data_IF_828702419241
#
_entry.id   IF_828702419241
#
_cell.length_a   1.000
_cell.length_b   1.000
_cell.length_c   1.000
_cell.angle_alpha   90.00
_cell.angle_beta   90.00
_cell.angle_gamma   90.00
#
_symmetry.space_group_name_H-M   'P 1'
#
loop_
_entity.id
_entity.type
_entity.pdbx_description
1 polymer ?
#
# COMPACT_ATOMS: atom_id res chain seq x y z
N UNK A 1 -16.16 -4.00 1.62
CA UNK A 1 -14.98 -3.33 1.69
C UNK A 1 -14.67 -3.14 0.51
N UNK A 2 -14.60 -2.72 -0.27
CA UNK A 2 -13.91 -2.71 -2.26
C UNK A 2 -12.77 -2.21 -2.25
N UNK A 3 -12.50 -2.41 -3.74
CA UNK A 3 -10.65 -1.61 -4.04
C UNK A 3 -11.70 -0.75 -5.40
N UNK A 4 -11.08 0.27 -5.31
CA UNK A 4 -11.17 1.24 -5.91
C UNK A 4 -9.89 0.97 -6.92
N UNK A 5 -9.96 1.14 -8.15
CA UNK A 5 -8.92 1.04 -9.39
C UNK A 5 -9.17 2.44 -9.99
N UNK A 6 -8.59 3.62 -10.14
CA UNK A 6 -8.43 4.51 -10.79
C UNK A 6 -7.19 4.69 -11.74
N UNK A 7 -7.93 4.59 -12.78
CA UNK A 7 -6.81 5.09 -13.99
C UNK A 7 -7.60 5.37 -15.57
N UNK A 8 -7.40 6.55 -16.25
CA UNK A 8 -7.70 6.85 -17.31
C UNK A 8 -7.64 6.49 -18.77
N UNK A 9 -6.22 4.71 -18.46
CA UNK A 9 -6.65 4.26 -19.48
C UNK A 9 -7.32 2.77 -19.20
N UNK A 10 -8.40 2.87 -20.41
CA UNK A 10 -9.19 1.24 -19.65
C UNK A 10 -9.11 0.18 -20.17
N UNK A 11 -7.89 -0.23 -20.83
CA UNK A 11 -7.13 -1.46 -20.87
C UNK A 11 -6.21 -1.77 -19.25
N UNK A 12 -6.33 -0.62 -19.48
CA UNK A 12 -5.01 -0.74 -17.82
C UNK A 12 -6.15 -0.88 -16.91
N UNK A 13 -7.11 -0.53 -16.53
CA UNK A 13 -8.48 -0.37 -16.04
C UNK A 13 -8.40 -1.39 -15.52
N UNK A 14 -8.96 -2.20 -16.42
CA UNK A 14 -9.71 -3.24 -16.39
C UNK A 14 -8.44 -4.50 -16.37
N UNK A 15 -7.58 -4.34 -16.93
CA UNK A 15 -6.24 -5.34 -16.39
C UNK A 15 -5.98 -5.39 -14.87
N UNK A 16 -5.69 -4.46 -14.27
CA UNK A 16 -5.63 -4.57 -12.53
C UNK A 16 -6.61 -4.94 -12.15
N UNK A 17 -8.00 -4.26 -12.26
CA UNK A 17 -9.28 -4.58 -11.77
C UNK A 17 -9.65 -6.60 -11.98
N UNK A 18 -9.23 -6.99 -13.22
CA UNK A 18 -9.47 -8.63 -13.59
C UNK A 18 -8.43 -9.14 -12.53
N UNK A 19 -6.79 -8.49 -12.52
CA UNK A 19 -6.40 -9.14 -11.26
C UNK A 19 -6.47 -8.89 -9.94
N UNK A 20 -7.18 -7.99 -9.80
CA UNK A 20 -7.63 -7.92 -7.94
C UNK A 20 -8.85 -8.99 -7.96
N UNK A 21 -9.83 -8.80 -8.98
CA UNK A 21 -10.87 -10.09 -8.76
C UNK A 21 -10.45 -11.67 -8.88
N UNK A 22 -8.99 -11.59 -9.02
CA UNK A 22 -8.27 -13.53 -9.30
C UNK A 22 -7.62 -13.36 -8.03
N UNK A 23 -7.38 -12.28 -7.37
CA UNK A 23 -6.70 -12.38 -5.69
C UNK A 23 -7.78 -12.24 -5.00
N UNK A 24 -8.66 -11.67 -5.12
CA UNK A 24 -9.91 -11.44 -3.91
C UNK A 24 -11.08 -11.72 -4.85
N UNK A 25 -11.77 -12.67 -5.04
CA UNK A 25 -12.84 -13.35 -5.84
C UNK A 25 -14.27 -12.42 -5.20
N UNK A 26 -14.18 -12.36 -3.60
CA UNK A 26 -15.34 -11.36 -2.95
C UNK A 26 -15.13 -10.46 -2.57
N UNK A 27 -14.04 -9.46 -3.16
CA UNK A 27 -14.16 -8.10 -3.07
C UNK A 27 -14.53 -7.63 -4.01
N UNK A 28 -15.38 -6.26 -4.09
CA UNK A 28 -16.14 -5.82 -5.10
C UNK A 28 -15.05 -4.76 -5.32
N UNK A 29 -14.93 -4.84 -6.57
CA UNK A 29 -14.00 -3.77 -7.68
C UNK A 29 -14.48 -2.40 -8.21
N UNK A 30 -14.44 -1.06 -8.14
CA UNK A 30 -14.80 0.01 -8.30
C UNK A 30 -13.73 0.53 -9.95
N UNK A 31 -14.31 0.78 -10.54
CA UNK A 31 -13.48 1.45 -11.99
C UNK A 31 -13.57 2.92 -12.35
N UNK A 32 -12.59 3.65 -12.00
CA UNK A 32 -13.09 5.27 -12.01
C UNK A 32 -11.59 5.88 -12.97
N UNK A 33 -12.23 6.44 -13.90
CA UNK A 33 -11.59 7.13 -14.86
C UNK A 33 -10.67 8.37 -14.54
N UNK A 34 -11.14 8.81 -12.85
CA UNK A 34 -10.44 9.59 -12.40
C UNK A 34 -10.82 10.52 -11.03
N UNK A 35 -10.34 10.76 -10.09
CA UNK A 35 -10.33 11.46 -8.55
C UNK A 35 -11.60 12.04 -8.36
N UNK A 36 -12.00 12.96 -8.99
CA UNK A 36 -13.52 13.31 -8.77
C UNK A 36 -14.66 12.49 -9.10
N UNK A 37 -14.57 11.35 -9.45
CA UNK A 37 -15.56 10.40 -8.74
C UNK A 37 -15.41 9.38 -7.50
N UNK A 38 -14.29 9.75 -7.07
CA UNK A 38 -14.30 8.82 -6.01
C UNK A 38 -15.25 9.47 -4.70
N UNK A 39 -15.39 10.61 -4.47
CA UNK A 39 -16.40 10.92 -3.37
C UNK A 39 -18.16 10.40 -3.94
N UNK A 40 -18.13 10.01 -5.31
CA UNK A 40 -19.55 9.68 -5.76
C UNK A 40 -19.81 8.11 -5.28
N UNK A 41 -18.70 7.36 -5.79
CA UNK A 41 -18.14 6.16 -5.35
C UNK A 41 -18.25 5.65 -4.02
N UNK A 42 -17.41 6.63 -3.35
CA UNK A 42 -17.62 6.48 -1.68
C UNK A 42 -19.37 6.22 -1.11
N UNK A 43 -19.30 7.36 -1.54
CA UNK A 43 -21.44 7.27 -0.96
C UNK A 43 -22.32 5.89 -1.28
N UNK A 44 -21.69 5.35 -2.62
CA UNK A 44 -22.16 4.20 -3.80
C UNK A 44 -21.92 3.12 -3.18
N UNK A 45 -20.58 2.79 -2.61
CA UNK A 45 -20.04 1.57 -2.92
C UNK A 45 -19.73 1.64 -1.13
N UNK A 46 -19.64 2.24 -0.38
CA UNK A 46 -18.75 2.64 1.14
C UNK A 46 -17.23 2.52 0.72
N UNK A 47 -16.42 3.02 1.88
CA UNK A 47 -14.91 2.92 2.35
C UNK A 47 -14.20 2.07 1.08
N UNK A 48 -13.36 2.66 0.44
CA UNK A 48 -12.47 1.45 -0.42
C UNK A 48 -11.30 1.18 0.98
N UNK A 49 -10.60 -0.37 1.08
CA UNK A 49 -9.89 -0.63 1.70
C UNK A 49 -9.00 -1.08 0.84
N UNK A 50 -8.64 -0.24 -0.15
CA UNK A 50 -7.38 0.43 -1.19
C UNK A 50 -7.63 0.82 -2.61
N UNK A 51 -6.86 1.79 -2.77
CA UNK A 51 -6.71 2.48 -3.83
C UNK A 51 -5.85 2.43 -4.80
N UNK A 52 -6.04 1.42 -5.83
CA UNK A 52 -5.08 1.57 -7.02
C UNK A 52 -4.77 2.72 -7.81
N UNK A 53 -3.78 3.92 -7.68
CA UNK A 53 -3.96 5.30 -8.40
C UNK A 53 -3.12 5.42 -9.23
N UNK A 54 -3.45 5.59 -10.64
CA UNK A 54 -2.53 6.10 -11.81
C UNK A 54 -2.04 7.84 -11.46
N UNK A 55 -0.96 8.50 -11.51
CA UNK A 55 -0.58 9.45 -11.39
C UNK A 55 -0.86 10.27 -12.33
N UNK A 56 -1.09 10.22 -13.56
CA UNK A 56 -0.91 10.85 -14.58
C UNK A 56 -3.22 11.08 -15.04
N UNK A 57 -3.43 11.33 -14.39
CA UNK A 57 -5.44 11.17 -14.26
C UNK A 57 -5.42 12.80 -15.28
N UNK A 58 -6.74 12.93 -15.76
CA UNK A 58 -6.83 14.12 -17.01
C UNK A 58 -7.30 15.00 -15.50
N UNK A 59 -7.90 15.01 -14.40
CA UNK A 59 -8.01 15.45 -13.14
C UNK A 59 -7.37 15.94 -12.15
N UNK A 60 -5.85 15.73 -12.47
CA UNK A 60 -4.78 15.49 -11.20
C UNK A 60 -3.54 15.86 -12.26
N UNK A 61 -2.15 16.51 -11.10
CA UNK A 61 -0.95 16.62 -11.92
C UNK A 61 -0.07 15.94 -10.87
N UNK A 62 1.10 14.83 -11.10
CA UNK A 62 1.69 14.31 -10.48
C UNK A 62 0.78 13.96 -8.81
N UNK A 63 1.68 14.09 -7.99
CA UNK A 63 1.11 13.88 -6.33
C UNK A 63 0.09 14.32 -5.81
N UNK A 64 -0.51 15.98 -6.48
CA UNK A 64 -1.80 16.00 -6.01
C UNK A 64 -2.73 15.37 -5.65
N UNK A 65 -3.22 14.94 -6.33
CA UNK A 65 -4.13 13.40 -6.06
C UNK A 65 -3.94 12.59 -4.96
N UNK A 66 -2.84 11.97 -5.13
CA UNK A 66 -2.80 11.51 -3.13
C UNK A 66 -3.03 12.40 -2.36
N UNK A 67 -2.13 13.56 -2.23
CA UNK A 67 -2.63 14.47 -1.08
C UNK A 67 -3.95 14.74 -0.65
N UNK A 68 -4.54 14.80 -1.91
CA UNK A 68 -6.60 15.05 -2.20
C UNK A 68 -6.89 13.78 -1.36
N UNK A 69 -6.58 12.71 -1.80
CA UNK A 69 -7.00 11.38 -1.23
C UNK A 69 -6.67 11.29 0.25
N UNK A 70 -5.59 11.30 0.87
CA UNK A 70 -4.93 11.35 1.84
C UNK A 70 -5.54 12.81 2.80
N UNK A 71 -6.36 13.71 2.21
CA UNK A 71 -6.73 14.20 3.17
C UNK A 71 -7.84 13.96 3.69
N UNK A 72 -9.09 13.58 2.38
CA UNK A 72 -9.82 12.89 2.36
C UNK A 72 -10.54 11.81 2.83
N UNK A 73 -9.47 10.70 2.79
CA UNK A 73 -9.51 9.25 3.12
C UNK A 73 -8.14 8.89 4.05
N UNK A 74 -7.51 9.75 4.94
CA UNK A 74 -6.19 9.20 5.67
C UNK A 74 -5.54 7.85 6.08
N UNK A 75 -6.61 6.86 5.88
CA UNK A 75 -6.54 5.36 6.68
C UNK A 75 -6.85 4.74 5.38
N UNK A 76 -7.08 5.21 4.49
CA UNK A 76 -7.30 4.43 2.98
C UNK A 76 -5.85 4.23 2.57
N UNK A 77 -5.00 3.37 2.35
CA UNK A 77 -4.29 2.93 1.87
C UNK A 77 -4.28 3.00 -0.08
N UNK A 78 -2.96 3.77 -0.77
CA UNK A 78 -2.91 4.09 -1.49
C UNK A 78 -1.95 3.06 -2.65
N UNK A 79 -1.92 2.44 -3.07
CA UNK A 79 -1.10 2.16 -4.06
C UNK A 79 -0.98 2.71 -5.39
N UNK A 80 -0.14 3.35 -5.46
CA UNK A 80 0.28 4.10 -6.77
C UNK A 80 0.51 3.00 -8.16
N UNK A 81 0.13 2.49 -8.98
CA UNK A 81 0.51 2.06 -10.15
C UNK A 81 0.32 2.85 -11.48
N UNK A 82 1.83 3.39 -11.69
CA UNK A 82 1.77 4.18 -12.95
C UNK A 82 2.70 4.42 -14.32
N UNK A 83 2.61 4.68 -15.19
CA UNK A 83 3.94 4.44 -16.43
C UNK A 83 4.70 5.79 -16.40
N UNK A 84 4.85 6.45 -15.08
CA UNK A 84 5.55 7.34 -14.81
C UNK A 84 7.20 6.27 -14.12
N UNK A 85 8.23 6.77 -14.04
CA UNK A 85 9.88 6.28 -14.07
C UNK A 85 9.83 6.07 -12.48
N UNK A 86 10.28 5.65 -11.05
CA UNK A 86 10.20 5.46 -10.30
C UNK A 86 11.29 6.40 -10.01
N UNK A 87 12.26 6.76 -10.49
CA UNK A 87 13.73 7.76 -10.40
C UNK A 87 12.68 8.79 -9.76
N UNK A 88 11.95 9.01 -10.70
CA UNK A 88 11.25 10.68 -10.67
C UNK A 88 9.96 10.88 -9.56
N UNK A 89 9.31 9.96 -9.27
CA UNK A 89 7.94 10.14 -8.57
C UNK A 89 7.95 9.01 -7.32
N UNK A 90 9.23 8.13 -7.32
CA UNK A 90 8.22 7.17 -6.03
C UNK A 90 8.56 7.94 -5.29
N UNK A 91 9.93 8.39 -4.60
CA UNK A 91 10.05 9.37 -3.64
C UNK A 91 8.65 10.35 -3.00
N UNK A 92 7.98 11.66 -4.12
CA UNK A 92 7.20 12.19 -4.17
C UNK A 92 6.21 11.36 -3.69
N UNK A 93 5.67 10.42 -4.50
CA UNK A 93 4.31 9.50 -4.00
C UNK A 93 4.65 8.93 -2.80
N UNK A 94 5.63 8.62 -2.20
CA UNK A 94 5.93 8.14 -0.49
C UNK A 94 5.27 8.81 0.31
N UNK A 95 6.22 10.26 0.20
CA UNK A 95 6.36 11.58 0.50
C UNK A 95 4.94 12.11 1.16
N UNK A 96 4.25 11.76 -0.05
CA UNK A 96 3.17 12.46 -0.49
C UNK A 96 1.47 11.64 0.04
N UNK A 97 1.67 10.14 0.72
CA UNK A 97 1.34 9.18 1.91
C UNK A 97 0.97 8.33 0.86
N UNK A 98 1.30 7.84 -0.24
CA UNK A 98 1.32 6.60 -0.66
C UNK A 98 1.50 5.40 0.41
N UNK A 99 1.47 4.20 0.01
CA UNK A 99 1.70 2.99 0.66
C UNK A 99 2.19 2.48 0.17
N UNK A 100 2.56 2.26 -1.44
CA UNK A 100 3.55 1.49 -2.42
C UNK A 100 3.36 2.52 -3.95
N UNK A 101 4.66 2.12 -4.47
CA UNK A 101 4.74 2.92 -5.67
C UNK A 101 5.13 1.62 -6.34
N UNK A 102 4.27 1.44 -7.81
CA UNK A 102 4.68 0.32 -9.11
C UNK A 102 4.56 1.03 -9.94
N UNK A 103 5.87 1.23 -11.19
CA UNK A 103 5.76 0.58 -12.39
C UNK A 103 4.23 0.04 -13.10
N UNK A 104 3.65 0.48 -14.04
CA UNK A 104 3.32 -0.38 -15.19
C UNK A 104 4.12 -1.42 -16.10
N UNK A 105 5.21 -1.13 -15.72
CA UNK A 105 6.38 -2.34 -16.42
C UNK A 105 6.32 -3.09 -15.97
N UNK A 106 6.34 -3.45 -15.04
CA UNK A 106 6.87 -4.60 -14.15
C UNK A 106 5.50 -5.85 -13.91
N UNK A 107 6.23 -7.24 -14.36
CA UNK A 107 5.42 -8.28 -15.18
C UNK A 107 3.58 -8.42 -14.21
N UNK A 108 3.07 -9.00 -14.36
CA UNK A 108 1.42 -9.28 -14.09
C UNK A 108 1.51 -9.68 -12.48
N UNK A 109 2.71 -10.46 -12.37
CA UNK A 109 3.37 -11.46 -11.07
C UNK A 109 3.99 -10.97 -9.89
N UNK A 110 4.39 -9.41 -10.54
CA UNK A 110 5.13 -8.92 -9.54
C UNK A 110 3.79 -8.19 -9.00
N UNK A 111 3.16 -7.27 -9.62
CA UNK A 111 1.89 -6.83 -9.39
C UNK A 111 0.93 -7.47 -8.36
N UNK A 112 0.52 -8.71 -9.35
CA UNK A 112 0.12 -9.49 -8.17
C UNK A 112 0.06 -9.96 -6.30
N UNK A 113 1.95 -9.84 -6.49
CA UNK A 113 2.48 -9.93 -5.09
C UNK A 113 2.51 -9.00 -4.16
N UNK A 114 2.34 -7.62 -4.61
CA UNK A 114 2.31 -6.47 -4.16
C UNK A 114 0.56 -6.27 -3.99
N UNK A 115 -0.42 -6.49 -5.06
CA UNK A 115 -1.49 -6.46 -4.48
C UNK A 115 -1.94 -7.82 -3.50
N UNK A 116 -1.40 -8.82 -3.57
CA UNK A 116 -1.48 -9.67 -2.15
C UNK A 116 -1.66 -9.53 -0.80
N UNK A 117 -0.21 -9.00 -1.08
CA UNK A 117 0.51 -7.77 0.56
C UNK A 117 -0.79 -6.86 1.04
N UNK A 118 -1.25 -6.37 0.35
CA UNK A 118 -2.61 -5.44 0.50
C UNK A 118 -3.77 -6.21 1.07
N UNK A 119 -3.87 -7.21 0.03
CA UNK A 119 -5.29 -8.02 0.18
C UNK A 119 -5.47 -9.58 1.22
N UNK A 120 -4.31 -9.70 1.18
CA UNK A 120 -4.64 -10.75 1.95
C UNK A 120 -3.93 -10.23 3.89
N UNK A 121 -5.07 -10.14 4.84
CA UNK A 121 -4.60 -9.90 6.10
C UNK A 121 -3.78 -11.32 6.42
N UNK A 122 -2.32 -11.54 5.95
CA UNK A 122 -1.28 -12.50 6.74
C UNK A 122 -0.55 -12.49 8.32
N UNK A 123 -1.76 -11.01 8.25
CA UNK A 123 -1.37 -10.86 9.73
C UNK A 123 -3.14 -10.71 10.17
N UNK A 124 -3.11 -11.91 10.92
CA UNK A 124 -4.46 -12.07 11.28
C UNK A 124 -5.69 -10.71 11.48
N UNK A 125 -6.72 -11.45 11.26
CA UNK A 125 -7.75 -10.04 11.82
C UNK A 125 -8.39 -10.08 13.23
N UNK A 126 -7.16 -8.67 13.18
CA UNK A 126 -7.46 -7.66 15.06
C UNK A 126 -7.82 -6.36 14.55
N UNK A 127 -8.73 -6.36 14.59
CA UNK A 127 -9.09 -4.91 15.59
C UNK A 127 -8.36 -3.40 14.76
N UNK A 128 -9.14 -2.48 14.54
CA UNK A 128 -8.74 -0.97 13.79
C UNK A 128 -8.46 -0.70 15.63
N UNK A 129 -8.15 -0.99 16.72
CA UNK A 129 -8.23 -0.23 17.92
C UNK A 129 -6.23 -0.10 17.87
N UNK A 130 -5.72 1.07 18.33
CA UNK A 130 -4.60 1.08 18.55
C UNK A 130 -3.93 0.26 19.84
N UNK A 131 -3.58 -1.31 19.46
CA UNK A 131 -3.18 -2.21 19.77
C UNK A 131 -1.87 -1.95 21.13
N UNK A 132 -2.38 -2.62 21.97
CA UNK A 132 -1.05 -2.54 23.37
C UNK A 132 -0.05 -3.22 22.63
N UNK A 133 0.96 -2.42 22.75
CA UNK A 133 2.49 -2.91 21.96
C UNK A 133 2.47 -4.56 21.99
N UNK A 134 1.88 -5.29 22.20
CA UNK A 134 2.05 -7.13 22.84
C UNK A 134 1.63 -8.07 21.47
N UNK A 135 1.58 -7.26 20.84
CA UNK A 135 0.80 -8.79 19.66
C UNK A 135 1.12 -8.66 18.11
N UNK A 136 2.33 -8.38 18.08
CA UNK A 136 2.76 -8.59 16.27
C UNK A 136 2.99 -9.61 16.21
N UNK A 137 2.45 -9.82 14.96
CA UNK A 137 2.62 -10.89 13.68
C UNK A 137 4.19 -11.58 14.10
N UNK A 138 4.19 -13.10 13.71
CA UNK A 138 5.51 -13.51 13.05
C UNK A 138 6.59 -12.94 12.22
N UNK A 139 5.55 -12.33 11.31
CA UNK A 139 6.19 -11.62 10.23
C UNK A 139 6.45 -10.17 10.69
N UNK A 140 5.80 -9.99 11.23
CA UNK A 140 5.73 -7.96 11.63
C UNK A 140 7.28 -7.77 12.64
N UNK A 141 7.23 -9.10 13.39
CA UNK A 141 8.72 -9.46 14.45
C UNK A 141 9.89 -9.37 13.65
N UNK A 142 9.63 -10.65 12.58
CA UNK A 142 10.73 -10.79 11.61
C UNK A 142 11.46 -9.58 11.14
N UNK A 143 9.79 -8.81 10.75
CA UNK A 143 10.24 -7.72 9.86
C UNK A 143 11.36 -6.59 10.89
N UNK A 144 10.82 -6.34 12.31
CA UNK A 144 11.60 -5.52 12.63
C UNK A 144 12.52 -5.76 13.95
N UNK A 145 12.68 -6.79 13.46
CA UNK A 145 14.16 -7.59 14.16
C UNK A 145 15.24 -6.95 12.93
N UNK A 146 14.75 -7.52 11.40
CA UNK A 146 15.48 -7.15 10.37
C UNK A 146 16.10 -6.12 9.99
N UNK A 147 15.01 -4.87 10.23
CA UNK A 147 14.90 -3.63 10.29
C UNK A 147 16.28 -3.65 11.81
N UNK A 148 15.97 -3.70 12.76
CA UNK A 148 16.70 -2.91 13.88
C UNK A 148 18.42 -3.71 13.47
N UNK A 149 18.24 -4.81 12.84
CA UNK A 149 19.48 -5.21 12.39
C UNK A 149 20.50 -3.96 10.79
N UNK A 150 19.55 -3.19 11.07
CA UNK A 150 20.27 -2.37 9.84
C UNK A 150 19.99 -2.60 8.64
N UNK A 151 19.29 -3.71 7.89
CA UNK A 151 19.40 -4.34 6.47
C UNK A 151 18.22 -3.38 5.78
N UNK A 152 18.94 -3.10 4.59
CA UNK A 152 18.50 -2.47 3.74
C UNK A 152 16.78 -2.90 3.37
N UNK A 153 16.39 -2.56 2.38
CA UNK A 153 14.79 -3.34 1.93
C UNK A 153 15.11 -4.59 1.17
N UNK A 154 16.30 -4.50 0.33
CA UNK A 154 16.79 -5.15 -0.89
C UNK A 154 17.33 -6.45 -0.01
N UNK A 155 17.74 -6.56 0.98
CA UNK A 155 18.36 -7.40 2.43
C UNK A 155 17.58 -8.39 2.71
N UNK A 156 16.40 -7.30 3.35
CA UNK A 156 15.33 -7.67 3.95
C UNK A 156 14.22 -8.57 2.20
N UNK A 157 14.40 -8.45 1.34
CA UNK A 157 13.57 -9.47 0.66
C UNK A 157 14.41 -10.62 0.02
N UNK A 158 15.09 -10.41 0.15
CA UNK A 158 16.06 -11.00 0.07
C UNK A 158 16.08 -12.18 1.51
N UNK A 159 16.15 -11.87 2.31
CA UNK A 159 15.84 -12.46 3.56
C UNK A 159 14.81 -13.70 3.54
N UNK A 160 13.69 -12.68 3.10
CA UNK A 160 12.33 -13.11 3.55
C UNK A 160 11.63 -13.72 1.80
N UNK A 161 12.64 -13.86 1.46
CA UNK A 161 12.26 -14.75 -0.01
C UNK A 161 11.05 -13.96 -0.39
N UNK A 162 10.59 -12.76 -0.79
CA UNK A 162 9.54 -11.50 -0.89
C UNK A 162 10.03 -10.80 -1.60
N UNK A 163 9.52 -9.87 -3.13
CA UNK A 163 9.99 -8.71 -3.68
C UNK A 163 10.01 -7.45 -2.68
N UNK A 164 10.83 -6.32 -3.06
CA UNK A 164 11.40 -5.25 -2.60
C UNK A 164 10.14 -4.65 -2.35
N UNK A 165 9.10 -4.61 -2.92
CA UNK A 165 8.22 -3.75 -3.32
C UNK A 165 6.91 -4.42 -2.14
N UNK A 166 7.16 -5.89 -2.18
CA UNK A 166 6.23 -6.46 -0.89
C UNK A 166 6.68 -5.96 0.33
N UNK A 167 8.48 -5.76 0.80
CA UNK A 167 8.96 -5.46 1.83
C UNK A 167 8.32 -4.05 2.17
N UNK A 168 8.64 -2.80 1.24
CA UNK A 168 7.81 -1.51 1.33
C UNK A 168 6.67 -1.51 1.85
N UNK A 169 5.10 -2.37 1.85
CA UNK A 169 3.80 -2.77 2.01
C UNK A 169 3.76 -3.15 3.48
N UNK A 170 4.68 -4.40 3.39
CA UNK A 170 4.50 -4.39 5.03
C UNK A 170 5.44 -3.63 6.03
N UNK A 171 6.18 -3.26 5.53
CA UNK A 171 6.95 -1.68 6.65
C UNK A 171 6.08 -0.97 6.97
N UNK A 172 5.26 -0.09 5.38
CA UNK A 172 4.52 0.96 5.93
C UNK A 172 3.51 0.47 6.39
N UNK A 173 2.57 -1.04 6.71
CA UNK A 173 1.87 -1.45 7.44
C UNK A 173 2.58 -1.39 8.87
N UNK A 174 3.53 -2.01 9.24
CA UNK A 174 3.91 -2.08 10.63
C UNK A 174 4.58 -0.21 10.96
N UNK A 175 4.84 0.09 10.19
CA UNK A 175 4.37 1.60 10.89
C UNK A 175 3.49 2.28 11.37
N UNK A 176 2.50 1.99 10.69
CA UNK A 176 0.98 2.49 11.06
C UNK A 176 0.17 2.08 12.20
N UNK A 177 0.62 0.64 12.55
CA UNK A 177 0.54 -0.42 13.21
C UNK A 177 1.38 0.23 14.26
N UNK A 178 2.50 0.19 14.19
CA UNK A 178 3.83 1.04 15.50
C UNK A 178 3.11 2.42 15.92
N UNK A 179 2.69 3.05 14.84
CA UNK A 179 2.17 4.90 14.69
C UNK A 179 3.76 5.58 15.01
N UNK A 180 4.23 5.03 14.07
CA UNK A 180 5.84 5.42 14.08
C UNK A 180 6.28 6.01 12.21
N UNK A 181 7.07 7.02 12.14
CA UNK A 181 6.55 7.31 11.09
C UNK A 181 8.05 7.26 10.07
N UNK A 182 8.95 6.78 10.54
CA UNK A 182 10.20 6.29 10.52
C UNK A 182 10.51 5.27 10.70
N UNK A 183 11.88 4.28 9.99
CA UNK A 183 12.55 2.76 10.49
C UNK A 183 13.14 3.50 11.52
N UNK A 184 13.69 4.94 11.98
CA UNK A 184 14.55 5.07 13.05
C UNK A 184 13.83 5.11 14.25
N UNK A 185 12.81 5.35 13.80
CA UNK A 185 11.92 5.41 15.13
C UNK A 185 11.13 4.22 15.50
N UNK A 186 10.42 3.30 14.58
CA UNK A 186 10.10 1.97 14.65
C UNK A 186 11.22 1.44 15.20
N UNK A 187 12.74 1.14 14.82
CA UNK A 187 14.26 0.95 16.08
C UNK A 187 14.09 0.84 17.58
N UNK A 188 13.48 2.27 17.49
CA UNK A 188 13.67 3.05 18.89
C UNK A 188 12.51 2.64 19.73
N UNK A 189 11.48 2.17 18.99
CA UNK A 189 10.28 2.06 20.05
C UNK A 189 10.45 0.18 20.03
N UNK A 190 10.65 -0.55 19.44
CA UNK A 190 11.33 -1.60 19.32
C UNK A 190 12.39 -2.17 20.77
N UNK A 191 12.92 -1.47 20.62
CA UNK A 191 14.26 -1.54 21.58
C UNK A 191 13.68 -0.87 22.85
N UNK A 192 12.86 -0.02 23.17
CA UNK A 192 11.95 0.71 24.20
C UNK A 192 11.36 -0.48 24.35
N UNK A 193 10.17 -1.07 24.05
CA UNK A 193 9.30 -1.76 24.41
C UNK A 193 9.84 -3.17 24.31
N UNK A 194 10.82 -3.61 24.49
CA UNK A 194 11.18 -5.42 23.89
C UNK A 194 10.51 -5.97 23.24
N UNK A 195 9.99 -5.38 22.49
CA UNK A 195 9.60 -6.04 21.18
C UNK A 195 10.40 -7.13 20.05
N UNK A 196 12.02 -6.98 20.31
CA UNK A 196 12.72 -8.09 19.45
C UNK A 196 12.77 -9.27 20.64
#
# INVERSE_FOLDING_TARGET
>A
MGIFVIDDHPLMREAVATLVRRLSPNTPVVELGRIALVAQAVQKHGMPQLICLELRLPDTHGVSGIRELKRSYPDVPILVLTASPASDYEDLTIEAGAAAFLEKSFSASEIAQVLKAFLTDEAGAESEAPVAVGKLSKRQRQLLILLDKGLNNRDIADNLQISEHTVKVHLWRLFRRLNVKSRSQASHLARTQGLL
#
